data_IF_399463315080
#
_entry.id   IF_399463315080
#
_cell.length_a   1.000
_cell.length_b   1.000
_cell.length_c   1.000
_cell.angle_alpha   90.00
_cell.angle_beta   90.00
_cell.angle_gamma   90.00
#
_symmetry.space_group_name_H-M   'P 1'
#
loop_
_entity.id
_entity.type
_entity.pdbx_description
1 polymer ?
2 non-polymer ?
3 non-polymer ?
4 water ?
#
# COMPACT_ATOMS: atom_id res chain seq x y z
N UNK A 7 3.93 -9.48 16.88
CA UNK A 7 5.13 -8.58 16.71
C UNK A 7 4.80 -7.51 15.66
N UNK A 8 5.76 -7.08 14.84
CA UNK A 8 5.58 -5.98 13.85
C UNK A 8 5.93 -4.61 14.40
N UNK A 9 5.62 -3.55 13.64
CA UNK A 9 5.90 -2.12 13.96
C UNK A 9 4.59 -1.41 14.34
N UNK A 10 4.56 -0.47 15.29
CA UNK A 10 3.33 0.22 15.76
C UNK A 10 3.50 1.74 15.85
N UNK A 11 2.41 2.45 15.59
CA UNK A 11 2.29 3.92 15.78
C UNK A 11 0.93 4.19 16.41
N UNK A 12 0.91 4.79 17.61
CA UNK A 12 -0.34 4.93 18.38
C UNK A 12 -0.99 3.56 18.59
N UNK A 13 -2.27 3.43 18.25
CA UNK A 13 -3.06 2.17 18.40
C UNK A 13 -2.97 1.24 17.18
N UNK A 14 -2.24 1.61 16.12
CA UNK A 14 -2.14 0.81 14.86
C UNK A 14 -0.90 -0.07 14.87
N UNK A 15 -1.05 -1.33 14.47
CA UNK A 15 0.07 -2.32 14.36
C UNK A 15 0.18 -2.80 12.90
N UNK A 16 1.39 -2.79 12.34
CA UNK A 16 1.69 -3.35 10.99
C UNK A 16 2.42 -4.69 11.15
N UNK A 17 2.02 -5.73 10.41
CA UNK A 17 2.69 -7.07 10.45
C UNK A 17 2.86 -7.64 9.04
N UNK A 18 3.90 -8.45 8.85
CA UNK A 18 4.13 -9.22 7.60
C UNK A 18 4.64 -10.63 7.94
N UNK A 19 4.29 -11.60 7.11
CA UNK A 19 4.90 -12.96 7.09
C UNK A 19 5.72 -13.17 5.82
N UNK A 20 6.02 -12.15 5.02
CA UNK A 20 6.87 -12.29 3.83
C UNK A 20 6.11 -12.84 2.62
N UNK A 21 4.79 -12.92 2.65
CA UNK A 21 4.01 -13.38 1.48
C UNK A 21 4.11 -12.37 0.33
N UNK A 22 4.08 -12.85 -0.92
CA UNK A 22 4.15 -12.03 -2.15
C UNK A 22 2.96 -12.40 -3.05
N UNK A 23 2.04 -11.47 -3.31
CA UNK A 23 0.73 -11.74 -3.95
C UNK A 23 0.28 -10.58 -4.84
N UNK A 24 -0.65 -10.86 -5.76
CA UNK A 24 -1.43 -9.84 -6.50
C UNK A 24 -2.27 -8.99 -5.53
N UNK A 25 -2.81 -7.87 -5.99
CA UNK A 25 -3.65 -6.99 -5.12
C UNK A 25 -4.82 -7.78 -4.52
N UNK A 26 -5.63 -8.46 -5.35
CA UNK A 26 -6.88 -9.11 -4.84
C UNK A 26 -6.52 -10.26 -3.87
N UNK A 27 -5.47 -11.01 -4.14
CA UNK A 27 -5.02 -12.10 -3.22
C UNK A 27 -4.44 -11.53 -1.90
N UNK A 28 -3.72 -10.41 -1.98
CA UNK A 28 -3.21 -9.67 -0.79
C UNK A 28 -4.38 -9.19 0.09
N UNK A 29 -5.40 -8.58 -0.50
CA UNK A 29 -6.59 -8.11 0.27
C UNK A 29 -7.25 -9.31 1.00
N UNK A 30 -7.39 -10.46 0.32
CA UNK A 30 -8.03 -11.67 0.91
C UNK A 30 -7.20 -12.14 2.12
N UNK A 31 -5.87 -12.21 1.99
CA UNK A 31 -4.98 -12.68 3.08
C UNK A 31 -5.18 -11.78 4.33
N UNK A 32 -5.18 -10.45 4.19
CA UNK A 32 -5.30 -9.54 5.36
C UNK A 32 -6.70 -9.68 5.99
N UNK A 33 -7.75 -9.78 5.17
CA UNK A 33 -9.14 -9.93 5.70
C UNK A 33 -9.30 -11.29 6.43
N UNK A 34 -8.70 -12.37 5.94
CA UNK A 34 -8.75 -13.71 6.59
C UNK A 34 -8.08 -13.62 7.98
N UNK A 35 -7.06 -12.76 8.15
CA UNK A 35 -6.36 -12.49 9.44
C UNK A 35 -7.12 -11.47 10.32
N UNK A 36 -8.30 -10.99 9.91
CA UNK A 36 -9.14 -10.01 10.64
C UNK A 36 -8.47 -8.62 10.69
N UNK A 37 -7.70 -8.26 9.66
CA UNK A 37 -7.14 -6.91 9.46
C UNK A 37 -7.48 -6.38 8.07
N UNK A 38 -6.66 -5.47 7.55
CA UNK A 38 -6.80 -4.94 6.17
C UNK A 38 -5.40 -4.61 5.62
N UNK A 39 -5.27 -4.28 4.34
CA UNK A 39 -3.95 -3.89 3.78
C UNK A 39 -3.45 -2.58 4.44
N UNK A 40 -2.13 -2.45 4.59
CA UNK A 40 -1.45 -1.24 5.13
C UNK A 40 -2.06 0.03 4.51
N UNK A 41 -2.49 0.97 5.36
CA UNK A 41 -3.17 2.23 5.00
C UNK A 41 -2.52 3.40 5.76
N UNK A 42 -1.26 3.79 5.46
CA UNK A 42 -0.58 4.86 6.21
C UNK A 42 -1.29 6.22 6.00
N UNK A 43 -1.70 6.84 7.12
CA UNK A 43 -2.48 8.11 7.14
C UNK A 43 -1.63 9.30 7.63
N UNK A 44 -0.33 9.12 7.89
CA UNK A 44 0.57 10.18 8.43
C UNK A 44 2.02 9.83 8.06
N UNK A 45 2.93 10.80 8.21
CA UNK A 45 4.39 10.62 8.00
C UNK A 45 4.92 9.52 8.94
N UNK A 46 4.50 9.52 10.20
CA UNK A 46 4.95 8.53 11.21
C UNK A 46 4.48 7.12 10.80
N UNK A 47 3.23 6.93 10.37
CA UNK A 47 2.75 5.61 9.89
C UNK A 47 3.53 5.19 8.61
N UNK A 48 3.75 6.12 7.68
CA UNK A 48 4.49 5.80 6.44
C UNK A 48 5.90 5.29 6.78
N UNK A 49 6.59 5.93 7.73
CA UNK A 49 7.97 5.52 8.12
C UNK A 49 7.98 4.10 8.72
N UNK A 50 6.96 3.72 9.50
CA UNK A 50 6.87 2.35 10.07
C UNK A 50 6.74 1.31 8.93
N UNK A 51 5.84 1.52 7.96
CA UNK A 51 5.70 0.58 6.79
C UNK A 51 7.04 0.51 6.03
N UNK A 52 7.69 1.66 5.82
CA UNK A 52 8.96 1.75 5.02
C UNK A 52 10.07 0.89 5.68
N UNK A 53 10.19 0.91 7.00
CA UNK A 53 11.19 0.07 7.71
C UNK A 53 10.97 -1.42 7.37
N UNK A 54 9.72 -1.88 7.27
CA UNK A 54 9.42 -3.31 6.97
C UNK A 54 9.77 -3.65 5.50
N UNK A 55 9.49 -2.73 4.58
CA UNK A 55 9.89 -2.87 3.15
C UNK A 55 11.43 -3.01 3.05
N UNK A 56 12.17 -2.19 3.79
CA UNK A 56 13.66 -2.27 3.77
C UNK A 56 14.14 -3.62 4.33
N UNK A 57 13.54 -4.11 5.41
CA UNK A 57 13.94 -5.40 6.05
C UNK A 57 13.70 -6.56 5.07
N UNK A 58 12.54 -6.59 4.42
CA UNK A 58 12.13 -7.70 3.50
C UNK A 58 12.72 -7.54 2.09
N UNK A 59 13.25 -6.37 1.73
CA UNK A 59 13.92 -6.10 0.41
C UNK A 59 12.93 -6.31 -0.74
N UNK A 60 11.68 -5.82 -0.59
CA UNK A 60 10.59 -5.99 -1.59
C UNK A 60 9.56 -4.86 -1.43
N UNK A 61 9.22 -4.21 -2.54
CA UNK A 61 8.12 -3.19 -2.54
C UNK A 61 6.81 -3.85 -2.05
N UNK A 62 5.95 -3.09 -1.33
CA UNK A 62 4.67 -3.59 -0.76
C UNK A 62 3.46 -2.88 -1.40
N UNK A 63 2.31 -3.57 -1.41
CA UNK A 63 1.00 -2.90 -1.67
C UNK A 63 0.59 -2.00 -0.48
N UNK A 64 -0.06 -0.88 -0.81
CA UNK A 64 -0.95 -0.15 0.13
C UNK A 64 -2.40 -0.53 -0.22
N UNK A 65 -3.37 -0.18 0.63
CA UNK A 65 -4.81 -0.54 0.40
C UNK A 65 -5.42 0.30 -0.72
N UNK A 66 -4.98 1.53 -0.91
CA UNK A 66 -5.77 2.55 -1.64
C UNK A 66 -5.76 2.30 -3.16
N UNK A 67 -6.86 2.65 -3.85
CA UNK A 67 -7.01 2.39 -5.31
C UNK A 67 -7.93 3.45 -5.94
N UNK A 68 -7.89 3.56 -7.27
CA UNK A 68 -8.80 4.49 -7.99
C UNK A 68 -9.73 3.73 -8.95
N UNK A 69 -10.22 2.54 -8.57
CA UNK A 69 -11.04 1.70 -9.50
C UNK A 69 -12.38 2.41 -9.79
N UNK A 70 -12.96 3.16 -8.84
CA UNK A 70 -14.27 3.87 -9.00
C UNK A 70 -14.13 5.06 -9.95
N UNK A 71 -13.49 6.14 -9.48
CA UNK A 71 -13.26 7.41 -10.23
C UNK A 71 -11.76 7.58 -10.49
N UNK A 72 -11.37 7.51 -11.77
CA UNK A 72 -9.98 7.64 -12.28
C UNK A 72 -9.32 8.90 -11.70
N UNK A 73 -8.28 8.73 -10.88
CA UNK A 73 -7.47 9.83 -10.32
C UNK A 73 -7.86 10.19 -8.90
N UNK A 74 -8.97 9.65 -8.39
CA UNK A 74 -9.41 9.80 -6.98
C UNK A 74 -9.05 8.52 -6.22
N UNK A 75 -7.93 8.54 -5.48
CA UNK A 75 -7.44 7.38 -4.68
C UNK A 75 -8.20 7.37 -3.34
N UNK A 76 -8.80 6.24 -2.95
CA UNK A 76 -9.63 6.10 -1.73
C UNK A 76 -9.23 4.86 -0.91
N UNK A 77 -9.54 4.84 0.38
CA UNK A 77 -9.41 3.74 1.36
C UNK A 77 -10.53 2.70 1.16
N UNK A 78 -10.48 1.55 1.86
CA UNK A 78 -11.59 0.56 1.86
C UNK A 78 -12.96 1.03 2.40
N UNK A 79 -13.00 2.21 3.04
CA UNK A 79 -14.24 2.92 3.47
C UNK A 79 -14.88 3.67 2.29
N UNK A 80 -14.13 3.90 1.22
CA UNK A 80 -14.47 4.77 0.07
C UNK A 80 -14.14 6.24 0.30
N UNK A 81 -13.51 6.61 1.42
CA UNK A 81 -13.14 8.03 1.69
C UNK A 81 -11.84 8.41 0.95
N UNK A 82 -11.69 9.69 0.62
CA UNK A 82 -10.49 10.28 -0.05
C UNK A 82 -9.24 10.28 0.87
N UNK A 83 -8.04 10.22 0.27
CA UNK A 83 -6.72 10.30 0.99
C UNK A 83 -6.66 11.52 1.94
N UNK A 84 -6.20 11.32 3.18
CA UNK A 84 -5.87 12.43 4.13
C UNK A 84 -4.35 12.68 4.18
N UNK A 85 -3.54 11.89 3.45
CA UNK A 85 -2.04 11.91 3.44
C UNK A 85 -1.58 11.25 2.13
N UNK A 86 -0.52 11.76 1.52
CA UNK A 86 0.12 11.09 0.35
C UNK A 86 1.64 11.31 0.33
N UNK A 87 2.39 10.44 -0.36
CA UNK A 87 3.88 10.56 -0.47
C UNK A 87 4.34 10.10 -1.87
N UNK A 88 3.71 10.60 -2.93
CA UNK A 88 4.01 10.18 -4.33
C UNK A 88 5.47 10.47 -4.71
N UNK A 89 6.12 9.54 -5.41
CA UNK A 89 7.42 9.80 -6.06
C UNK A 89 7.24 10.90 -7.12
N UNK A 90 8.34 11.56 -7.49
CA UNK A 90 8.34 12.64 -8.52
C UNK A 90 7.66 12.14 -9.79
N UNK A 91 6.64 12.86 -10.28
CA UNK A 91 5.90 12.55 -11.53
C UNK A 91 4.79 11.51 -11.38
N UNK A 92 4.52 11.01 -10.16
CA UNK A 92 3.44 10.00 -9.90
C UNK A 92 2.27 10.70 -9.22
N UNK A 93 1.01 10.19 -9.33
CA UNK A 93 0.66 9.03 -10.15
C UNK A 93 0.46 9.40 -11.63
N UNK A 94 0.77 8.48 -12.56
CA UNK A 94 0.79 8.78 -14.02
C UNK A 94 -0.15 7.86 -14.82
N UNK A 95 -0.80 6.86 -14.20
CA UNK A 95 -1.75 5.93 -14.89
C UNK A 95 -1.13 5.45 -16.21
N UNK A 96 0.10 4.93 -16.18
CA UNK A 96 0.85 4.55 -17.40
C UNK A 96 1.92 3.49 -17.09
N UNK A 97 1.53 2.22 -17.17
CA UNK A 97 2.44 1.05 -17.30
C UNK A 97 2.69 0.83 -18.79
N UNK A 98 3.59 1.63 -19.38
CA UNK A 98 3.81 1.69 -20.85
C UNK A 98 2.48 1.96 -21.56
N UNK A 99 1.66 2.87 -21.01
CA UNK A 99 0.36 3.27 -21.58
C UNK A 99 -0.82 2.57 -20.93
N UNK A 100 -0.62 1.38 -20.34
CA UNK A 100 -1.71 0.53 -19.75
C UNK A 100 -2.14 1.11 -18.40
N UNK A 101 -3.40 0.86 -17.95
CA UNK A 101 -3.91 1.40 -16.69
C UNK A 101 -3.19 0.92 -15.43
N UNK A 102 -3.09 1.80 -14.44
CA UNK A 102 -2.45 1.55 -13.11
C UNK A 102 -3.41 2.06 -12.02
N UNK A 103 -4.16 1.14 -11.39
CA UNK A 103 -5.23 1.50 -10.43
C UNK A 103 -4.83 1.25 -8.96
N UNK A 104 -3.70 0.59 -8.70
CA UNK A 104 -3.25 0.23 -7.32
C UNK A 104 -1.96 1.02 -6.98
N UNK A 105 -1.45 0.88 -5.74
CA UNK A 105 -0.32 1.70 -5.20
C UNK A 105 0.74 0.77 -4.56
N UNK A 106 2.02 0.93 -4.96
CA UNK A 106 3.19 0.33 -4.29
C UNK A 106 3.97 1.40 -3.49
N UNK A 107 4.62 0.95 -2.41
CA UNK A 107 5.57 1.76 -1.58
C UNK A 107 6.99 1.20 -1.73
N UNK A 108 7.94 2.09 -2.06
CA UNK A 108 9.39 1.79 -2.21
C UNK A 108 10.11 1.76 -0.85
N UNK A 109 11.34 1.17 -0.79
CA UNK A 109 12.16 1.21 0.42
C UNK A 109 12.62 2.62 0.85
N UNK A 110 12.52 3.63 -0.04
CA UNK A 110 12.76 5.05 0.34
C UNK A 110 11.47 5.74 0.84
N UNK A 111 10.34 5.04 0.93
CA UNK A 111 9.06 5.57 1.46
C UNK A 111 8.19 6.24 0.42
N UNK A 112 8.66 6.47 -0.81
CA UNK A 112 7.83 7.11 -1.87
C UNK A 112 6.87 6.09 -2.53
N UNK A 113 5.78 6.61 -3.11
CA UNK A 113 4.68 5.80 -3.69
C UNK A 113 4.66 5.88 -5.23
N UNK A 114 4.19 4.80 -5.88
CA UNK A 114 4.04 4.74 -7.36
C UNK A 114 2.75 3.98 -7.70
N UNK A 115 1.93 4.47 -8.64
CA UNK A 115 0.73 3.69 -9.09
C UNK A 115 1.19 2.55 -10.03
N UNK A 116 0.61 1.34 -9.87
CA UNK A 116 0.97 0.08 -10.58
C UNK A 116 -0.29 -0.66 -11.05
N UNK A 117 -0.16 -1.57 -12.05
CA UNK A 117 -1.23 -2.52 -12.35
C UNK A 117 -1.53 -3.42 -11.14
N UNK A 118 -2.83 -3.72 -10.92
CA UNK A 118 -3.31 -4.47 -9.73
C UNK A 118 -2.96 -5.97 -9.87
N UNK A 119 -2.42 -6.40 -11.03
CA UNK A 119 -1.88 -7.76 -11.27
C UNK A 119 -0.42 -7.93 -10.78
N UNK A 120 0.28 -6.84 -10.39
CA UNK A 120 1.71 -6.94 -9.95
C UNK A 120 1.85 -7.79 -8.67
N UNK A 121 2.88 -8.61 -8.53
CA UNK A 121 3.13 -9.45 -7.33
C UNK A 121 4.03 -8.65 -6.36
N UNK A 122 3.50 -8.30 -5.17
CA UNK A 122 4.21 -7.43 -4.17
C UNK A 122 4.15 -8.03 -2.76
N UNK A 123 5.04 -7.55 -1.88
CA UNK A 123 5.00 -7.89 -0.43
C UNK A 123 3.62 -7.53 0.18
N UNK A 124 3.10 -8.43 1.02
CA UNK A 124 1.83 -8.26 1.77
C UNK A 124 2.17 -7.79 3.21
N UNK A 125 1.75 -6.56 3.54
CA UNK A 125 1.80 -5.94 4.91
C UNK A 125 0.35 -5.62 5.32
N UNK A 126 -0.06 -6.17 6.45
CA UNK A 126 -1.42 -5.93 7.00
C UNK A 126 -1.37 -4.97 8.20
N UNK A 127 -2.49 -4.28 8.47
CA UNK A 127 -2.68 -3.41 9.67
C UNK A 127 -3.83 -3.94 10.54
N UNK A 128 -3.65 -3.77 11.85
CA UNK A 128 -4.58 -4.21 12.93
C UNK A 128 -4.76 -3.08 13.94
X LIG B 1 3.03 4.81 -12.21
X LIG C 1 -5.67 4.88 -12.41
X LIG D 1 5.38 2.85 -13.77
X LIG D 1 4.33 2.67 -12.80
X LIG D 1 6.09 4.13 -13.56
X LIG D 1 5.22 5.21 -13.41
#
# INVERSE_FOLDING_TARGET
>A
KAVLFPDGQAVGEKIFKTAGAVKSYSDAEQLCREAKGQLASPRSSAENEAVTQMVRAQEKNAYLSMNDISTEGRFTYPTGEILVYSNWADGEPNNSDEGQPENCVEIFPDGKWNDVPCSKQLLVICEF
>B hetero
1 CA CA
>C hetero
1 CA CA
>D hetero
1 EDO C1 O1 C2 O2
#
